data_IF_898664627821
#
_entry.id   IF_898664627821
#
_cell.length_a   1.000
_cell.length_b   1.000
_cell.length_c   1.000
_cell.angle_alpha   90.00
_cell.angle_beta   90.00
_cell.angle_gamma   90.00
#
_symmetry.space_group_name_H-M   'P 1'
#
loop_
_entity.id
_entity.type
_entity.pdbx_description
1 polymer ?
#
# COMPACT_ATOMS: atom_id res chain seq x y z
N UNK A 1 -0.23 15.35 9.65
CA UNK A 1 0.42 13.87 9.68
C UNK A 1 1.77 13.91 9.38
N UNK A 2 2.79 13.40 9.88
CA UNK A 2 4.50 12.99 9.67
C UNK A 2 4.22 12.30 8.49
N UNK A 3 4.93 12.51 7.09
CA UNK A 3 5.18 11.88 5.97
C UNK A 3 5.23 10.35 6.54
N UNK A 4 4.79 9.70 6.60
CA UNK A 4 4.47 8.04 6.90
C UNK A 4 4.71 7.43 6.01
N UNK A 5 5.94 6.34 6.15
CA UNK A 5 6.38 5.05 5.45
C UNK A 5 6.85 4.22 5.82
N UNK A 6 5.62 2.61 5.80
CA UNK A 6 5.73 1.75 6.48
C UNK A 6 5.16 0.41 5.20
N UNK A 7 5.32 -0.38 5.75
CA UNK A 7 5.05 -1.64 5.25
C UNK A 7 4.42 -1.97 6.10
N UNK A 8 2.83 -2.37 5.50
CA UNK A 8 1.94 -3.09 6.53
C UNK A 8 1.86 -4.60 5.86
N UNK A 9 2.36 -5.68 6.74
CA UNK A 9 1.56 -7.56 6.78
C UNK A 9 0.46 -7.69 6.55
N UNK A 10 0.48 -8.30 6.16
CA UNK A 10 -0.83 -9.12 5.95
C UNK A 10 -1.25 -10.55 7.64
N UNK A 11 -0.41 -10.08 8.35
CA UNK A 11 -0.19 -10.58 9.86
C UNK A 11 -0.86 -9.78 10.32
N UNK A 12 -1.20 -8.67 10.27
CA UNK A 12 -1.46 -7.42 11.56
C UNK A 12 0.10 -6.94 11.99
N UNK A 13 1.22 -7.01 11.74
CA UNK A 13 2.49 -6.53 12.12
C UNK A 13 2.47 -5.21 10.52
N UNK A 14 3.73 -3.90 11.28
CA UNK A 14 4.30 -3.15 10.61
C UNK A 14 5.47 -3.02 10.71
N UNK A 15 6.36 -2.23 9.45
CA UNK A 15 7.65 -1.96 9.66
C UNK A 15 7.76 -0.47 8.92
N UNK A 16 8.18 0.42 9.87
CA UNK A 16 9.28 1.76 9.46
C UNK A 16 9.58 1.70 8.25
N UNK A 17 9.48 2.25 7.12
CA UNK A 17 10.21 2.33 5.53
C UNK A 17 11.26 3.52 5.87
N UNK A 18 13.16 3.36 5.80
CA UNK A 18 13.05 4.45 5.66
C UNK A 18 13.49 5.03 4.02
N UNK A 19 13.58 6.38 3.83
CA UNK A 19 13.67 6.98 2.67
C UNK A 19 12.31 6.27 1.57
N UNK A 20 12.51 7.22 0.53
CA UNK A 20 12.13 6.66 -0.65
C UNK A 20 12.39 5.35 -1.52
N UNK A 21 11.19 4.81 -1.42
CA UNK A 21 11.42 3.20 -2.77
C UNK A 21 11.41 3.19 -4.10
N UNK A 22 11.88 3.02 -4.83
CA UNK A 22 11.62 2.65 -6.05
C UNK A 22 10.83 1.68 -6.43
N UNK A 23 9.48 2.03 -7.21
CA UNK A 23 8.47 0.80 -7.18
C UNK A 23 9.27 -0.60 -8.01
N UNK A 24 9.88 -0.97 -8.40
CA UNK A 24 10.50 -2.15 -8.36
C UNK A 24 10.84 -2.80 -6.76
N UNK A 25 11.70 -1.79 -5.81
CA UNK A 25 11.93 -2.51 -4.66
C UNK A 25 10.96 -2.65 -3.99
N UNK A 26 9.91 -1.54 -3.96
CA UNK A 26 8.24 -1.83 -3.14
C UNK A 26 7.32 -3.17 -4.17
N UNK A 27 7.62 -3.33 -5.18
CA UNK A 27 6.80 -4.84 -6.01
C UNK A 27 7.77 -6.15 -5.02
N UNK A 28 8.77 -6.67 -5.20
CA UNK A 28 9.77 -7.32 -4.55
C UNK A 28 9.73 -6.96 -2.75
N UNK A 29 9.27 -6.10 -2.10
CA UNK A 29 9.02 -5.80 -1.17
C UNK A 29 7.98 -6.81 -0.24
N UNK A 30 6.57 -6.38 -1.19
CA UNK A 30 5.43 -6.91 -1.16
C UNK A 30 5.28 -8.21 -1.79
N UNK A 31 6.16 -8.86 -2.76
CA UNK A 31 6.12 -9.98 -3.63
C UNK A 31 4.48 -9.79 -4.60
N UNK A 32 4.58 -8.48 -5.45
CA UNK A 32 3.62 -8.26 -6.37
C UNK A 32 4.06 -8.40 -7.65
N UNK A 33 2.83 -9.21 -8.43
CA UNK A 33 3.06 -9.11 -9.64
C UNK A 33 2.23 -8.21 -10.34
N UNK A 34 1.27 -7.78 -10.06
CA UNK A 34 0.54 -6.26 -10.42
C UNK A 34 0.44 -5.55 -9.59
N UNK A 35 1.52 -4.36 -9.72
CA UNK A 35 1.79 -3.45 -8.80
C UNK A 35 0.07 -2.02 -8.86
N UNK A 36 -0.49 -1.95 -8.16
CA UNK A 36 -1.59 -0.87 -8.32
C UNK A 36 -1.05 0.43 -7.31
N UNK A 37 -0.91 1.41 -7.14
CA UNK A 37 -1.28 2.48 -6.31
C UNK A 37 -2.35 3.40 -6.57
N UNK A 38 -2.54 3.42 -4.98
CA UNK A 38 -4.04 3.97 -4.72
C UNK A 38 -3.91 5.16 -3.50
N UNK A 39 -4.22 6.07 -3.99
CA UNK A 39 -4.52 7.35 -3.08
C UNK A 39 -5.17 7.66 -1.86
N UNK A 40 -4.79 7.60 -0.86
CA UNK A 40 -5.06 7.90 0.78
C UNK A 40 -5.63 9.00 1.05
N UNK A 41 -6.51 8.98 2.17
CA UNK A 41 -6.63 10.66 2.37
C UNK A 41 -6.10 11.84 2.00
N UNK A 42 -7.34 12.41 1.04
CA UNK A 42 -7.33 13.60 0.17
C UNK A 42 -5.44 13.77 -0.40
N UNK A 43 -4.87 12.40 -1.13
CA UNK A 43 -3.97 12.69 -2.04
C UNK A 43 -2.82 12.96 -0.76
N UNK A 44 -2.86 12.65 0.14
CA UNK A 44 -1.52 13.00 1.54
C UNK A 44 -0.78 11.64 1.10
N UNK A 45 -1.11 10.44 0.60
CA UNK A 45 -0.78 9.46 0.96
C UNK A 45 -1.39 8.36 -0.26
N UNK A 46 0.27 7.64 -0.52
CA UNK A 46 -0.19 6.59 -1.51
C UNK A 46 -0.38 4.95 -0.90
N UNK A 47 -0.98 4.02 -1.45
CA UNK A 47 -0.72 2.47 -0.58
C UNK A 47 -0.54 1.95 -2.41
N UNK A 48 0.55 0.88 -1.77
CA UNK A 48 0.83 0.27 -2.92
C UNK A 48 0.14 -1.27 -2.72
N UNK A 49 -0.90 -1.62 -3.78
CA UNK A 49 -0.80 -2.91 -3.37
C UNK A 49 -1.07 -4.02 -4.41
N UNK A 50 -1.00 -5.18 -4.22
CA UNK A 50 -0.99 -6.16 -5.80
C UNK A 50 -2.13 -6.55 -5.94
N UNK A 51 -2.98 -6.12 -7.04
CA UNK A 51 -4.06 -6.18 -7.86
C UNK A 51 -4.19 -8.02 -7.45
N UNK A 52 -3.07 -8.60 -7.57
CA UNK A 52 -2.96 -10.36 -8.30
C UNK A 52 -3.09 -11.38 -6.84
N UNK A 53 -2.82 -10.84 -5.92
CA UNK A 53 -3.09 -11.39 -4.40
C UNK A 53 -3.98 -12.51 -4.21
N UNK A 54 -4.97 -11.94 -4.40
CA UNK A 54 -6.37 -12.71 -4.43
C UNK A 54 -6.50 -13.87 -5.40
N UNK A 55 -6.32 -13.78 -5.99
CA UNK A 55 -5.86 -14.68 -7.42
C UNK A 55 -4.34 -16.11 -6.74
N UNK A 56 -3.58 -15.15 -6.04
CA UNK A 56 -2.37 -16.14 -5.20
C UNK A 56 -2.75 -16.77 -4.55
N UNK A 57 -3.93 -16.53 -3.57
CA UNK A 57 -4.60 -16.74 -2.45
C UNK A 57 -3.70 -16.50 -0.91
N UNK A 58 -3.47 -15.15 -1.28
CA UNK A 58 -3.25 -14.56 0.10
C UNK A 58 -4.11 -14.05 0.57
N UNK A 59 -3.78 -13.78 2.03
CA UNK A 59 -4.34 -13.30 3.09
C UNK A 59 -5.14 -12.26 3.46
N UNK A 60 -6.12 -11.84 3.65
CA UNK A 60 -6.86 -10.13 3.53
C UNK A 60 -5.64 -9.37 4.75
N UNK A 61 -5.32 -8.42 4.31
CA UNK A 61 -4.82 -7.26 5.08
C UNK A 61 -5.82 -6.21 6.04
N UNK A 62 -6.63 -6.46 7.12
CA UNK A 62 -7.53 -6.06 7.61
C UNK A 62 -7.02 -4.54 7.91
N UNK A 63 -6.20 -4.21 8.42
CA UNK A 63 -5.45 -2.93 8.46
C UNK A 63 -5.49 -2.21 6.82
N UNK A 64 -5.02 -2.74 5.62
CA UNK A 64 -5.09 -2.25 3.91
C UNK A 64 -6.24 -2.17 4.02
N UNK A 65 -7.23 -2.86 4.18
CA UNK A 65 -9.20 -2.82 3.54
C UNK A 65 -9.21 -1.72 4.23
N UNK A 66 -9.48 -1.64 5.96
CA UNK A 66 -9.85 -0.52 6.79
C UNK A 66 -9.36 0.80 6.45
N UNK A 67 -8.25 1.20 5.61
CA UNK A 67 -7.69 2.26 5.34
C UNK A 67 -8.47 2.75 3.53
N UNK A 68 -8.32 1.61 3.22
CA UNK A 68 -9.24 2.02 2.13
C UNK A 68 -10.55 1.98 1.60
N UNK A 69 -11.16 1.58 2.40
CA UNK A 69 -12.20 2.06 2.81
C UNK A 69 -12.71 3.17 3.65
N UNK A 70 -11.64 3.93 4.79
CA UNK A 70 -11.80 4.94 5.20
C UNK A 70 -11.42 6.02 3.96
N UNK A 71 -10.67 5.87 3.37
CA UNK A 71 -10.23 6.90 2.23
C UNK A 71 -11.29 7.01 0.97
N UNK A 72 -11.92 5.51 0.74
CA UNK A 72 -12.36 6.00 -0.75
C UNK A 72 -13.98 6.10 -0.36
N UNK A 73 -14.41 5.42 0.53
CA UNK A 73 -15.82 5.11 1.17
C UNK A 73 -16.43 4.09 1.01
N UNK A 74 -15.34 3.04 0.54
CA UNK A 74 -16.23 1.51 -0.45
C UNK A 74 -15.24 0.43 0.65
N UNK A 75 -15.83 -0.32 0.98
CA UNK A 75 -15.43 -1.51 1.42
C UNK A 75 -14.64 -2.87 -0.12
N UNK A 76 -13.46 -2.67 0.50
CA UNK A 76 -12.53 -3.36 -0.54
C UNK A 76 -11.24 -4.57 0.11
N UNK A 77 -12.05 -6.06 -0.23
CA UNK A 77 -10.44 -6.46 0.78
C UNK A 77 -9.49 -6.56 0.39
N UNK A 78 -8.47 -5.47 0.70
CA UNK A 78 -6.75 -6.36 0.55
C UNK A 78 -6.30 -7.29 0.62
N UNK A 79 -5.98 -8.11 0.03
CA UNK A 79 -4.93 -9.12 0.15
C UNK A 79 -3.59 -8.85 -0.06
N UNK A 80 -2.42 -9.80 0.73
CA UNK A 80 -1.39 -9.90 1.01
C UNK A 80 -0.50 -8.48 1.55
N UNK A 81 0.69 -8.19 1.74
CA UNK A 81 1.69 -7.15 2.21
C UNK A 81 1.23 -6.13 1.45
N UNK A 82 1.12 -4.46 2.11
CA UNK A 82 1.08 -3.10 1.37
C UNK A 82 2.23 -2.24 2.02
N UNK A 83 2.49 -1.36 1.20
CA UNK A 83 3.48 -0.21 1.24
C UNK A 83 2.50 1.27 1.22
N UNK A 84 2.81 1.72 2.36
CA UNK A 84 1.88 3.22 2.08
C UNK A 84 2.98 3.99 2.22
N UNK A 85 3.54 4.97 1.58
CA UNK A 85 4.34 6.56 1.82
C UNK A 85 3.49 7.94 1.37
N UNK A 86 4.34 8.60 1.46
CA UNK A 86 3.75 10.16 0.61
C UNK A 86 3.43 10.01 -0.34
N UNK A 87 1.96 10.70 -1.27
CA UNK A 87 2.11 11.00 -2.78
C UNK A 87 2.97 11.51 -3.39
N UNK A 88 4.17 12.06 -2.81
CA UNK A 88 4.82 12.81 -3.53
C UNK A 88 6.11 12.12 -3.16
N UNK A 89 6.13 10.69 -3.20
CA UNK A 89 7.30 9.79 -3.35
C UNK A 89 6.81 9.29 -5.15
N UNK A 90 5.98 9.12 -5.57
CA UNK A 90 5.62 8.68 -6.83
C UNK A 90 4.61 9.91 -7.97
N UNK A 91 4.44 11.00 -7.15
CA UNK A 91 4.08 12.27 -7.83
C UNK A 91 5.20 12.60 -8.92
N UNK A 92 4.76 12.21 -10.08
CA UNK A 92 5.94 13.10 -11.24
C UNK A 92 6.02 14.82 -10.85
N UNK A 93 7.15 15.00 -10.92
CA UNK A 93 7.48 16.59 -11.20
C UNK A 93 6.47 16.81 -12.52
N UNK A 94 5.62 17.89 -12.45
CA UNK A 94 4.70 18.28 -13.14
C UNK A 94 5.48 19.51 -14.16
#
# INVERSE_FOLDING_TARGET
>A
MKPTRKLVRADGTDTELHGPHALIDVRQLIGADDLEIVSLGQRQHAMLVDQSAAAKGLRINATASHLYESSRGEARPIHGDVVIVPDTDYAREA
#
